data_IF_058196454207
#
_entry.id   IF_058196454207
#
_cell.length_a   1.000
_cell.length_b   1.000
_cell.length_c   1.000
_cell.angle_alpha   90.00
_cell.angle_beta   90.00
_cell.angle_gamma   90.00
#
_symmetry.space_group_name_H-M   'P 1'
#
loop_
_entity.id
_entity.type
_entity.pdbx_description
1 polymer ?
#
# COMPACT_ATOMS: atom_id res chain seq x y z
N UNK A 1 16.02 3.75 11.07
CA UNK A 1 14.98 4.44 9.93
C UNK A 1 13.67 3.57 10.23
N UNK A 2 12.83 4.39 10.36
CA UNK A 2 11.62 4.28 11.14
C UNK A 2 10.22 3.41 9.71
N UNK A 3 10.30 2.56 9.82
CA UNK A 3 9.24 1.96 9.17
C UNK A 3 7.88 2.20 9.04
N UNK A 4 7.52 3.23 8.77
CA UNK A 4 6.43 3.21 8.80
C UNK A 4 4.97 2.05 8.94
N UNK A 5 4.46 1.53 8.89
CA UNK A 5 3.04 1.00 8.97
C UNK A 5 2.22 1.04 8.16
N UNK A 6 2.03 0.66 6.55
CA UNK A 6 1.06 1.45 5.16
C UNK A 6 0.02 1.40 5.65
N UNK A 7 -0.80 3.03 6.17
CA UNK A 7 -2.51 3.35 6.32
C UNK A 7 -2.98 2.77 5.04
N UNK A 8 -3.09 1.34 4.77
CA UNK A 8 -3.72 1.08 4.16
C UNK A 8 -4.36 -0.60 4.20
N UNK A 9 -5.43 -0.97 3.46
CA UNK A 9 -6.19 -2.31 3.86
C UNK A 9 -5.33 -3.41 4.50
N UNK A 10 -3.83 -3.62 3.33
CA UNK A 10 -3.19 -5.13 4.04
C UNK A 10 -2.31 -4.28 5.45
N UNK A 11 -1.88 -3.16 5.57
CA UNK A 11 -1.47 -2.30 7.26
C UNK A 11 -2.74 -2.73 8.29
N UNK A 12 -3.72 -2.22 7.85
CA UNK A 12 -4.50 -2.56 8.84
C UNK A 12 -5.16 -3.83 9.16
N UNK A 13 -4.74 -5.02 7.86
CA UNK A 13 -4.85 -6.67 8.84
C UNK A 13 -3.78 -7.02 9.41
N UNK A 14 -2.57 -6.18 9.26
CA UNK A 14 -1.28 -6.86 9.75
C UNK A 14 -1.42 -6.14 10.93
N UNK A 15 -1.57 -4.83 11.43
CA UNK A 15 -1.34 -4.03 12.59
C UNK A 15 -2.90 -3.90 13.64
N UNK A 16 -3.95 -4.40 13.12
CA UNK A 16 -5.60 -4.31 14.05
C UNK A 16 -5.21 -6.20 15.07
N UNK A 17 -4.95 -7.18 14.48
CA UNK A 17 -5.26 -8.27 15.36
C UNK A 17 -4.16 -8.14 16.39
N UNK A 18 -3.02 -7.75 16.29
CA UNK A 18 -2.07 -7.97 17.70
C UNK A 18 -2.49 -6.69 18.49
N UNK A 19 -2.98 -5.93 18.10
CA UNK A 19 -3.73 -4.45 19.11
C UNK A 19 -4.88 -5.19 20.10
N UNK A 20 -5.85 -5.73 19.47
CA UNK A 20 -7.35 -6.23 20.59
C UNK A 20 -6.81 -7.08 21.39
N UNK A 21 -7.60 -7.29 22.53
CA UNK A 21 -7.69 -8.17 23.56
C UNK A 21 -8.55 -7.97 24.00
N UNK A 22 -8.93 -9.63 23.92
CA UNK A 22 -9.90 -10.53 24.04
C UNK A 22 -10.50 -10.00 25.33
N UNK A 23 -9.65 -9.96 26.42
CA UNK A 23 -9.86 -9.84 27.97
C UNK A 23 -10.16 -8.37 28.27
N UNK A 24 -10.42 -7.61 27.49
CA UNK A 24 -10.82 -5.96 27.71
C UNK A 24 -11.66 -5.51 26.54
N UNK A 25 -11.76 -6.10 25.31
CA UNK A 25 -12.35 -5.55 24.73
C UNK A 25 -14.04 -6.76 24.48
N UNK A 26 -13.65 -7.89 24.75
CA UNK A 26 -14.13 -8.92 24.80
C UNK A 26 -14.58 -9.83 23.50
N UNK A 27 -14.82 -11.01 23.98
CA UNK A 27 -14.92 -11.79 22.60
C UNK A 27 -15.76 -11.62 21.27
N UNK A 28 -16.97 -11.44 21.58
CA UNK A 28 -17.58 -10.66 20.53
C UNK A 28 -16.99 -9.53 19.31
N UNK A 29 -16.46 -8.77 20.10
CA UNK A 29 -15.86 -7.36 19.59
C UNK A 29 -14.46 -7.78 18.53
N UNK A 30 -13.98 -8.70 19.13
CA UNK A 30 -12.46 -9.48 18.47
C UNK A 30 -13.00 -9.94 17.70
N UNK A 31 -13.93 -11.13 17.49
CA UNK A 31 -14.41 -12.10 16.29
C UNK A 31 -14.54 -11.16 14.99
N UNK A 32 -15.52 -10.18 15.68
CA UNK A 32 -16.32 -9.17 14.56
C UNK A 32 -15.24 -8.09 13.94
N UNK A 33 -14.34 -7.33 14.44
CA UNK A 33 -13.39 -6.72 13.91
C UNK A 33 -12.10 -7.93 13.08
N UNK A 34 -11.85 -8.54 13.57
CA UNK A 34 -11.15 -9.91 13.10
C UNK A 34 -12.04 -10.89 11.52
N UNK A 35 -13.13 -10.38 11.64
CA UNK A 35 -13.89 -11.04 10.72
C UNK A 35 -14.10 -9.91 9.20
N UNK A 36 -14.69 -8.72 9.77
CA UNK A 36 -14.10 -7.29 9.53
C UNK A 36 -12.98 -7.17 8.30
N UNK A 37 -12.17 -7.09 8.73
CA UNK A 37 -10.47 -7.04 8.04
C UNK A 37 -10.21 -7.83 7.56
N UNK A 38 -10.72 -9.81 7.50
CA UNK A 38 -10.36 -10.30 6.56
C UNK A 38 -11.65 -10.62 5.53
N UNK A 39 -12.45 -10.33 5.96
CA UNK A 39 -13.86 -10.24 4.72
C UNK A 39 -13.09 -9.19 3.50
N UNK A 40 -13.01 -7.87 3.66
CA UNK A 40 -12.60 -6.76 3.38
C UNK A 40 -11.19 -7.27 2.62
N UNK A 41 -10.10 -7.92 2.94
CA UNK A 41 -9.21 -8.34 2.42
C UNK A 41 -9.72 -9.44 1.34
N UNK A 42 -10.63 -10.61 1.40
CA UNK A 42 -11.00 -11.44 0.75
C UNK A 42 -12.04 -10.55 -0.69
N UNK A 43 -12.66 -9.81 -0.55
CA UNK A 43 -13.10 -9.00 -1.41
C UNK A 43 -12.62 -8.11 -2.26
N UNK A 44 -11.27 -7.60 -1.56
CA UNK A 44 -10.29 -7.02 -2.31
C UNK A 44 -9.41 -7.87 -3.25
N UNK A 45 -8.78 -9.45 -2.96
CA UNK A 45 -8.68 -10.12 -3.74
C UNK A 45 -9.81 -11.10 -4.68
N UNK A 46 -10.56 -11.16 -4.57
CA UNK A 46 -11.57 -11.60 -5.61
C UNK A 46 -11.72 -10.73 -6.33
N UNK A 47 -11.91 -8.67 -6.04
CA UNK A 47 -12.97 -8.11 -7.21
C UNK A 47 -11.21 -8.06 -7.80
N UNK A 48 -9.95 -7.87 -7.98
CA UNK A 48 -8.64 -7.98 -8.77
C UNK A 48 -8.63 -9.17 -9.26
N UNK A 49 -9.03 -9.96 -8.70
CA UNK A 49 -8.72 -12.06 -9.43
C UNK A 49 -9.68 -11.40 -10.73
N UNK A 50 -11.02 -11.47 -10.33
CA UNK A 50 -11.96 -11.30 -11.64
C UNK A 50 -11.49 -10.26 -12.48
N UNK A 51 -11.08 -9.25 -12.27
CA UNK A 51 -10.35 -8.01 -13.34
C UNK A 51 -9.18 -8.76 -14.21
N UNK A 52 -7.88 -9.43 -13.63
CA UNK A 52 -7.18 -9.99 -14.09
C UNK A 52 -7.66 -11.01 -14.69
N UNK A 53 -8.56 -11.95 -14.43
CA UNK A 53 -9.04 -13.34 -15.56
C UNK A 53 -9.52 -12.44 -16.67
N UNK A 54 -10.39 -11.69 -16.54
CA UNK A 54 -11.31 -10.72 -17.22
C UNK A 54 -10.32 -10.00 -18.13
N UNK A 55 -9.47 -9.13 -17.35
CA UNK A 55 -8.10 -8.84 -19.16
C UNK A 55 -7.73 -9.75 -19.67
N UNK A 56 -7.60 -10.98 -19.07
CA UNK A 56 -6.85 -11.88 -19.82
C UNK A 56 -7.74 -12.68 -20.99
N UNK A 57 -8.91 -12.99 -20.35
CA UNK A 57 -10.00 -13.19 -21.85
C UNK A 57 -9.30 -12.32 -22.65
N UNK A 58 -10.21 -10.99 -22.39
CA UNK A 58 -10.20 -9.91 -23.63
C UNK A 58 -8.83 -9.84 -24.22
N UNK A 59 -7.51 -10.68 -23.85
CA UNK A 59 -6.43 -10.38 -24.43
C UNK A 59 -5.75 -12.09 -25.26
N UNK A 60 -6.86 -12.63 -25.30
CA UNK A 60 -6.95 -13.56 -25.72
C UNK A 60 -7.20 -13.61 -27.28
N UNK A 61 -8.47 -12.35 -27.28
CA UNK A 61 -9.54 -12.63 -28.83
C UNK A 61 -8.89 -10.65 -29.08
N UNK A 62 -7.87 -10.50 -28.74
CA UNK A 62 -7.55 -9.26 -29.58
C UNK A 62 -6.75 -9.67 -31.04
N UNK A 63 -7.00 -9.01 -31.72
CA UNK A 63 -5.97 -8.53 -32.91
C UNK A 63 -4.88 -7.77 -33.31
N UNK A 64 -3.65 -8.35 -33.27
CA UNK A 64 -2.53 -7.05 -33.17
C UNK A 64 -2.60 -6.84 -34.78
N UNK A 65 -2.48 -5.31 -34.18
CA UNK A 65 -2.05 -4.31 -35.46
C UNK A 65 -0.69 -3.61 -35.42
N UNK A 66 0.69 -4.22 -36.21
CA UNK A 66 1.74 -3.62 -36.15
C UNK A 66 1.61 -2.30 -36.65
N UNK A 67 1.19 -1.43 -35.81
CA UNK A 67 1.53 0.02 -36.60
C UNK A 67 2.33 0.90 -35.93
N UNK A 68 3.36 1.42 -36.92
CA UNK A 68 4.71 2.01 -36.33
C UNK A 68 3.92 3.60 -35.25
N UNK A 69 2.77 4.19 -36.14
CA UNK A 69 2.93 5.47 -35.30
C UNK A 69 2.26 5.66 -34.58
N UNK A 70 1.73 4.08 -33.45
CA UNK A 70 1.61 4.50 -31.98
C UNK A 70 2.59 3.77 -31.34
N UNK A 71 3.35 3.85 -31.29
CA UNK A 71 4.71 3.00 -30.62
C UNK A 71 5.23 3.82 -29.57
N UNK A 72 5.18 5.40 -29.99
CA UNK A 72 5.73 6.05 -28.71
C UNK A 72 4.51 6.14 -27.76
N UNK A 73 3.18 5.96 -28.27
CA UNK A 73 2.17 6.26 -27.06
C UNK A 73 1.97 5.04 -26.56
N UNK A 74 2.38 3.67 -27.58
CA UNK A 74 2.07 2.31 -26.28
C UNK A 74 3.13 2.23 -24.83
N UNK A 75 4.49 2.96 -25.54
CA UNK A 75 5.81 3.02 -24.50
C UNK A 75 5.32 3.62 -23.29
N UNK A 76 4.73 4.93 -23.83
CA UNK A 76 4.47 6.32 -23.00
C UNK A 76 3.14 5.29 -21.80
N UNK A 77 2.14 5.08 -22.05
CA UNK A 77 1.35 4.29 -21.40
C UNK A 77 1.66 3.36 -20.30
N UNK A 78 2.67 2.13 -21.33
CA UNK A 78 3.44 0.73 -20.54
C UNK A 78 4.02 1.45 -19.56
N UNK A 79 5.17 2.38 -19.78
CA UNK A 79 5.81 2.83 -18.95
C UNK A 79 5.18 3.48 -17.72
N UNK A 80 4.59 4.39 -18.08
CA UNK A 80 3.17 4.99 -16.26
C UNK A 80 2.72 4.09 -16.15
N UNK A 81 2.59 3.15 -16.83
CA UNK A 81 1.50 1.56 -15.91
C UNK A 81 2.90 0.80 -15.51
N UNK A 82 4.34 0.22 -15.91
CA UNK A 82 5.18 -0.30 -14.91
C UNK A 82 5.51 0.65 -13.59
N UNK A 83 5.68 1.93 -14.00
CA UNK A 83 5.88 2.80 -12.61
C UNK A 83 5.23 2.50 -11.57
N UNK A 84 3.88 3.06 -11.71
CA UNK A 84 2.14 2.47 -10.81
C UNK A 84 2.91 1.07 -10.20
N UNK A 85 3.04 0.50 -10.99
CA UNK A 85 3.04 -1.28 -10.49
C UNK A 85 4.57 -1.20 -9.51
N UNK A 86 5.76 -0.91 -9.64
CA UNK A 86 6.61 -0.85 -9.11
C UNK A 86 6.68 -0.14 -7.61
N UNK A 87 5.50 1.03 -7.36
CA UNK A 87 5.28 1.44 -6.26
C UNK A 87 4.49 0.67 -5.62
N UNK A 88 2.99 -0.34 -6.14
CA UNK A 88 2.47 -1.01 -5.26
C UNK A 88 3.78 -2.39 -4.95
N UNK A 89 4.63 -2.78 -5.73
CA UNK A 89 5.71 -4.13 -5.94
C UNK A 89 6.11 -3.64 -4.21
N UNK A 90 6.93 -1.77 -4.35
CA UNK A 90 7.73 -1.36 -3.60
C UNK A 90 6.85 -1.45 -2.11
N UNK A 91 5.48 -0.89 -1.61
CA UNK A 91 5.18 -0.45 -0.89
C UNK A 91 4.75 -2.51 -0.05
N UNK A 92 5.04 -3.70 -0.89
CA UNK A 92 4.16 -4.80 -0.62
C UNK A 92 5.60 -5.43 -0.71
N UNK A 93 6.46 -4.81 -1.01
CA UNK A 93 8.13 -5.64 -0.33
C UNK A 93 8.48 -4.99 0.84
N UNK A 94 7.82 -3.69 1.42
CA UNK A 94 7.79 -2.84 2.87
C UNK A 94 7.04 -3.58 3.61
N UNK A 95 5.83 -4.35 3.24
CA UNK A 95 5.16 -4.67 4.23
C UNK A 95 5.66 -6.48 4.89
N UNK A 96 6.34 -7.12 3.47
CA UNK A 96 7.02 -8.35 4.07
C UNK A 96 8.09 -7.82 4.90
N UNK A 97 8.88 -6.98 4.42
CA UNK A 97 10.12 -6.28 5.18
C UNK A 97 9.77 -6.00 6.86
N UNK A 98 9.19 -5.08 7.20
CA UNK A 98 8.14 -5.30 8.25
C UNK A 98 7.41 -6.15 9.09
N UNK A 99 7.02 -7.31 8.32
CA UNK A 99 6.32 -8.59 9.05
C UNK A 99 7.51 -9.19 9.39
N UNK A 100 8.79 -9.46 8.60
CA UNK A 100 10.01 -10.15 9.29
C UNK A 100 10.59 -9.52 10.02
N UNK A 101 11.00 -8.31 10.09
CA UNK A 101 11.80 -7.52 11.41
C UNK A 101 11.17 -6.93 12.19
N UNK A 102 9.81 -7.06 12.50
CA UNK A 102 9.26 -7.23 13.60
C UNK A 102 9.51 -7.68 14.65
N UNK A 103 9.72 -7.02 16.21
CA UNK A 103 10.62 -7.92 16.96
C UNK A 103 9.47 -9.41 17.93
N UNK A 104 9.74 -10.27 18.02
CA UNK A 104 9.14 -11.24 18.47
C UNK A 104 8.56 -10.88 20.07
N UNK A 105 7.94 -11.89 20.50
CA UNK A 105 7.69 -11.37 22.36
C UNK A 105 9.02 -10.80 23.01
N UNK A 106 9.75 -10.15 23.56
CA UNK A 106 10.46 -10.04 23.90
C UNK A 106 9.85 -10.10 25.87
N UNK A 107 10.57 -11.42 26.36
CA UNK A 107 10.56 -11.97 27.56
C UNK A 107 11.00 -10.22 28.35
N UNK A 108 9.66 -9.73 28.56
CA UNK A 108 10.22 -8.02 28.89
C UNK A 108 10.78 -8.06 30.29
N UNK A 109 12.07 -7.75 30.33
CA UNK A 109 12.84 -8.24 31.59
C UNK A 109 12.18 -7.46 32.93
N UNK A 110 12.44 -8.74 33.67
CA UNK A 110 10.78 -8.72 34.79
C UNK A 110 12.25 -7.52 35.96
N UNK A 111 12.45 -6.05 35.40
CA UNK A 111 13.23 -5.71 36.03
C UNK A 111 11.88 -4.58 36.54
N UNK A 112 11.93 -5.35 37.89
CA UNK A 112 11.57 -4.51 39.45
C UNK A 112 10.69 -3.36 39.58
N UNK A 113 10.18 -2.51 38.71
CA UNK A 113 9.90 -1.33 38.82
C UNK A 113 8.07 -1.16 38.91
N UNK A 114 8.11 -2.60 38.27
CA UNK A 114 5.97 -2.79 38.25
C UNK A 114 5.73 -2.73 39.57
N UNK A 115 6.50 -2.80 40.73
CA UNK A 115 5.87 -2.47 42.42
C UNK A 115 5.94 -1.18 42.46
N UNK A 116 6.99 0.21 41.78
CA UNK A 116 6.95 1.35 41.78
C UNK A 116 5.44 2.07 41.46
N UNK A 117 4.98 1.50 39.98
CA UNK A 117 4.19 2.83 39.19
C UNK A 117 2.85 1.83 40.38
N UNK A 118 2.60 0.87 41.17
CA UNK A 118 1.55 0.29 41.95
C UNK A 118 1.61 1.20 43.34
N UNK A 119 2.49 1.42 43.67
CA UNK A 119 2.70 2.21 44.96
C UNK A 119 2.32 4.04 44.25
N UNK A 120 2.73 4.31 43.26
CA UNK A 120 2.56 5.91 43.16
C UNK A 120 1.29 6.00 42.46
N UNK A 121 0.55 5.19 41.91
CA UNK A 121 -1.27 4.77 41.92
C UNK A 121 -1.91 4.73 42.94
N UNK A 122 -1.53 4.24 43.98
CA UNK A 122 -1.78 4.08 45.49
C UNK A 122 -2.01 5.33 46.31
N UNK A 123 -0.93 6.29 46.09
CA UNK A 123 -0.30 7.44 46.50
C UNK A 123 -1.51 8.71 45.91
N UNK A 124 -1.60 8.38 44.32
CA UNK A 124 -2.62 9.30 44.62
C UNK A 124 -4.00 8.93 43.52
N UNK A 125 -4.63 8.15 44.83
CA UNK A 125 -6.25 7.45 44.77
C UNK A 125 -6.30 7.94 45.84
N UNK A 126 -7.07 9.77 45.58
CA UNK A 126 -8.09 9.91 47.07
C UNK A 126 -8.94 9.02 47.51
N UNK A 127 -8.95 8.79 48.64
CA UNK A 127 -9.55 7.96 49.45
C UNK A 127 -11.14 8.20 49.97
N UNK A 128 -11.86 9.17 48.60
CA UNK A 128 -12.78 9.41 48.51
C UNK A 128 -13.53 8.83 48.09
N UNK A 129 -14.47 8.31 48.33
CA UNK A 129 -15.84 7.24 47.85
C UNK A 129 -16.52 7.72 46.57
N UNK A 130 -17.40 7.42 46.03
CA UNK A 130 -18.28 8.24 44.93
C UNK A 130 -19.30 8.34 45.61
N UNK A 131 -19.70 9.86 46.17
CA UNK A 131 -20.26 10.47 46.51
C UNK A 131 -21.00 10.93 45.59
N UNK A 132 -21.91 11.14 45.57
CA UNK A 132 -22.79 11.42 44.14
C UNK A 132 -23.15 13.34 44.63
N UNK A 133 -21.84 13.94 44.46
CA UNK A 133 -22.34 15.28 44.69
C UNK A 133 -22.71 16.44 43.26
N UNK A 134 -23.94 16.32 44.37
CA UNK A 134 -25.23 17.56 44.18
C UNK A 134 -24.44 18.27 42.52
N UNK A 135 -25.58 18.62 41.76
CA UNK A 135 -25.56 19.32 41.25
C UNK A 135 -26.16 20.73 41.94
N UNK A 136 -25.06 21.60 42.01
CA UNK A 136 -25.43 22.98 42.42
C UNK A 136 -25.37 23.87 41.08
N UNK A 137 -25.84 24.17 39.83
CA UNK A 137 -26.40 25.80 39.68
C UNK A 137 -24.90 26.66 39.33
N UNK A 138 -23.96 26.92 38.63
CA UNK A 138 -23.46 27.61 37.97
C UNK A 138 -22.59 27.81 36.68
N UNK A 139 -24.01 28.20 35.81
CA UNK A 139 -24.29 29.06 34.73
C UNK A 139 -22.92 29.98 34.09
N UNK A 140 -21.74 29.07 33.13
CA UNK A 140 -20.95 30.24 33.12
C UNK A 140 -19.63 28.98 32.96
N UNK A 141 -19.00 28.70 31.38
CA UNK A 141 -17.99 27.76 31.10
C UNK A 141 -18.18 26.60 30.92
N UNK A 142 -19.57 25.86 30.75
CA UNK A 142 -19.12 24.44 29.71
C UNK A 142 -18.53 24.03 28.77
N UNK A 143 -18.35 24.87 27.80
CA UNK A 143 -17.99 25.17 26.48
C UNK A 143 -16.44 25.05 26.83
N UNK A 144 -16.12 25.74 27.85
CA UNK A 144 -14.68 25.60 27.97
C UNK A 144 -13.97 24.44 28.78
N UNK A 145 -14.91 23.61 29.86
CA UNK A 145 -14.43 22.48 29.87
C UNK A 145 -14.36 20.95 28.89
N UNK A 146 -15.77 21.28 27.91
CA UNK A 146 -15.81 20.51 26.91
C UNK A 146 -14.83 19.99 26.45
N UNK A 147 -14.18 21.42 25.15
CA UNK A 147 -12.56 21.46 25.29
C UNK A 147 -11.52 20.87 25.72
N UNK A 148 -11.78 21.19 26.58
CA UNK A 148 -10.26 21.13 27.85
C UNK A 148 -10.18 19.28 27.95
N UNK A 149 -11.11 18.56 28.03
CA UNK A 149 -11.40 17.62 28.14
C UNK A 149 -11.67 16.27 26.73
N UNK A 150 -11.18 17.69 25.85
CA UNK A 150 -11.58 16.86 24.27
C UNK A 150 -10.03 16.52 24.17
N UNK A 151 -9.03 17.43 24.77
CA UNK A 151 -7.47 17.56 24.61
C UNK A 151 -7.01 17.04 26.02
N UNK A 152 -7.02 15.92 26.72
CA UNK A 152 -6.26 15.76 27.67
C UNK A 152 -6.81 13.85 27.52
N UNK A 153 -7.12 13.71 26.20
CA UNK A 153 -6.95 11.92 26.05
C UNK A 153 -5.74 11.95 25.39
N UNK A 154 -4.81 12.78 24.96
CA UNK A 154 -3.55 12.02 24.24
C UNK A 154 -2.56 11.05 24.92
N UNK A 155 -3.04 10.84 26.16
CA UNK A 155 -1.98 9.30 26.52
C UNK A 155 -2.86 7.93 26.35
N UNK A 156 -3.49 7.76 25.44
CA UNK A 156 -3.55 6.58 24.82
C UNK A 156 -2.71 5.66 24.57
N UNK A 157 -3.33 4.27 25.13
CA UNK A 157 -2.37 2.90 24.34
C UNK A 157 -1.79 3.43 22.66
N UNK A 158 -0.23 4.09 22.76
CA UNK A 158 -0.11 3.76 21.33
C UNK A 158 0.20 2.67 20.45
N UNK A 159 -1.08 2.27 19.55
CA UNK A 159 -0.20 1.07 18.72
C UNK A 159 1.00 0.89 18.50
N UNK A 160 1.53 -0.48 18.55
CA UNK A 160 3.01 -1.05 19.04
C UNK A 160 2.87 -2.08 18.05
N UNK A 161 4.13 -2.31 17.65
CA UNK A 161 4.10 -3.51 16.54
C UNK A 161 4.82 -4.70 17.18
N UNK A 162 4.91 -4.13 18.76
CA UNK A 162 5.83 -5.36 19.63
C UNK A 162 5.02 -6.44 19.81
N UNK A 163 6.04 -7.93 19.92
CA UNK A 163 5.30 -8.39 20.46
C UNK A 163 4.78 -9.72 20.10
N UNK A 164 4.80 -9.23 18.14
CA UNK A 164 4.19 -10.14 18.13
C UNK A 164 4.57 -12.05 17.64
N UNK A 165 3.42 -12.35 17.89
CA UNK A 165 3.95 -14.24 17.44
C UNK A 165 4.73 -14.73 16.46
N UNK A 166 5.43 -15.54 15.98
CA UNK A 166 6.12 -16.08 14.85
C UNK A 166 5.25 -17.05 14.11
N UNK A 167 4.01 -17.60 14.74
CA UNK A 167 2.68 -17.99 14.11
C UNK A 167 2.11 -17.26 13.36
N UNK A 168 1.94 -16.01 14.08
CA UNK A 168 1.05 -14.76 13.64
C UNK A 168 1.77 -13.93 12.49
N UNK A 169 3.38 -14.12 12.68
CA UNK A 169 3.79 -13.61 11.07
C UNK A 169 4.29 -14.44 9.71
N UNK A 170 4.29 -15.64 10.18
CA UNK A 170 3.95 -16.59 9.01
C UNK A 170 2.75 -16.37 8.28
N UNK A 171 1.27 -16.64 9.87
CA UNK A 171 0.62 -16.29 8.66
C UNK A 171 -0.06 -15.05 7.84
N UNK A 172 0.39 -13.97 8.52
CA UNK A 172 0.44 -12.69 7.72
C UNK A 172 0.95 -12.54 6.59
N UNK A 173 2.35 -13.25 6.65
CA UNK A 173 2.83 -13.20 5.45
C UNK A 173 2.17 -14.21 4.69
N UNK A 174 1.77 -15.20 4.21
CA UNK A 174 0.91 -16.27 3.50
C UNK A 174 -0.27 -15.57 3.37
N UNK A 175 -0.86 -15.10 4.05
CA UNK A 175 -2.52 -14.76 3.59
C UNK A 175 -2.23 -13.09 3.34
N UNK A 176 -1.68 -12.66 3.62
CA UNK A 176 -1.39 -11.21 3.26
C UNK A 176 -0.64 -10.79 2.29
N UNK A 177 0.68 -10.56 2.46
CA UNK A 177 1.58 -10.26 2.07
C UNK A 177 1.95 -10.77 0.72
N UNK A 178 2.04 -12.25 0.46
CA UNK A 178 2.14 -13.33 -0.85
C UNK A 178 1.07 -13.01 -2.01
N UNK A 179 0.21 -13.20 -1.20
CA UNK A 179 -1.28 -12.70 -2.27
C UNK A 179 -1.17 -10.83 -2.69
N UNK A 180 -0.97 -10.23 -2.70
CA UNK A 180 -0.30 -9.37 -2.97
C UNK A 180 0.33 -8.84 -3.55
N UNK A 181 1.68 -9.33 -3.56
CA UNK A 181 2.40 -9.25 -4.58
C UNK A 181 2.51 -10.43 -5.65
N UNK A 182 1.42 -11.59 -5.46
CA UNK A 182 1.21 -12.28 -6.72
C UNK A 182 0.45 -11.53 -7.58
N UNK A 183 -0.80 -10.90 -6.51
CA UNK A 183 -1.51 -10.15 -7.63
C UNK A 183 -1.17 -8.86 -8.20
N UNK A 184 0.16 -7.92 -7.40
CA UNK A 184 0.66 -7.17 -8.22
C UNK A 184 1.70 -7.78 -9.32
N UNK A 185 1.92 -8.83 -9.50
CA UNK A 185 3.28 -9.32 -10.49
C UNK A 185 2.14 -9.73 -11.48
N UNK A 186 1.02 -10.45 -11.41
CA UNK A 186 -0.23 -11.18 -12.56
C UNK A 186 -0.20 -9.66 -12.82
N UNK A 187 -0.76 -8.36 -12.39
CA UNK A 187 -1.93 -7.41 -13.01
C UNK A 187 -0.33 -6.31 -14.03
N UNK A 188 0.61 -6.32 -13.27
CA UNK A 188 1.77 -6.03 -14.04
C UNK A 188 2.29 -6.38 -15.40
N UNK A 189 2.16 -7.58 -15.34
CA UNK A 189 2.44 -8.83 -16.50
C UNK A 189 1.00 -8.75 -17.54
N UNK A 190 -0.49 -9.12 -16.73
CA UNK A 190 -0.99 -8.94 -17.88
C UNK A 190 -1.65 -7.92 -18.49
N UNK A 191 -1.58 -6.68 -17.31
CA UNK A 191 -1.81 -5.32 -17.53
C UNK A 191 -0.75 -4.91 -18.50
N UNK A 192 0.67 -5.24 -18.66
CA UNK A 192 1.65 -4.56 -19.77
C UNK A 192 1.17 -4.96 -20.80
N UNK A 193 0.76 -6.35 -21.06
CA UNK A 193 0.21 -6.90 -22.79
C UNK A 193 -1.69 -6.21 -22.97
N UNK A 194 -2.22 -6.16 -22.17
CA UNK A 194 -3.54 -6.04 -22.75
C UNK A 194 -3.21 -3.91 -23.40
N UNK A 195 -2.63 -3.14 -22.57
CA UNK A 195 -2.36 -2.19 -22.91
C UNK A 195 -1.82 -2.16 -24.18
N UNK A 196 -0.22 -2.52 -24.65
CA UNK A 196 0.48 -3.09 -26.10
C UNK A 196 -1.11 -3.98 -27.12
N UNK A 197 -1.50 -4.05 -26.51
CA UNK A 197 -2.74 -5.06 -27.69
C UNK A 197 -4.05 -3.81 -28.11
N UNK A 198 -3.82 -2.76 -27.77
CA UNK A 198 -4.65 -2.01 -27.85
C UNK A 198 -4.68 -1.28 -29.54
N UNK A 199 -5.86 -1.34 -29.75
CA UNK A 199 -5.90 -0.82 -31.31
C UNK A 199 -5.71 0.63 -32.05
N UNK A 200 -6.42 1.42 -30.89
CA UNK A 200 -6.57 3.02 -31.32
C UNK A 200 -5.80 3.57 -29.98
N UNK A 201 -5.69 4.64 -30.53
CA UNK A 201 -4.93 5.93 -29.28
C UNK A 201 -5.92 6.00 -28.20
N UNK A 202 -6.83 6.17 -28.14
CA UNK A 202 -7.89 6.27 -27.25
C UNK A 202 -8.11 4.97 -26.56
N UNK A 203 -8.50 3.87 -26.87
CA UNK A 203 -8.66 2.77 -25.99
C UNK A 203 -7.23 2.29 -25.35
N UNK A 204 -6.25 2.69 -25.96
CA UNK A 204 -4.77 2.49 -25.12
C UNK A 204 -5.16 3.26 -23.59
N UNK A 205 -4.81 4.72 -24.17
CA UNK A 205 -5.33 5.67 -23.14
C UNK A 205 -6.47 5.28 -21.89
N UNK A 206 -7.52 4.76 -22.21
CA UNK A 206 -8.20 4.06 -21.71
C UNK A 206 -8.11 2.78 -21.27
N UNK A 207 -7.61 1.79 -21.58
CA UNK A 207 -6.65 0.91 -20.98
C UNK A 207 -5.81 0.35 -19.94
N UNK A 208 -5.12 1.64 -20.22
CA UNK A 208 -4.16 2.06 -19.08
C UNK A 208 -4.94 2.74 -17.79
N UNK A 209 -5.51 3.63 -18.04
CA UNK A 209 -6.48 4.01 -17.07
C UNK A 209 -7.07 3.05 -16.04
N UNK A 210 -7.92 2.38 -17.12
CA UNK A 210 -8.67 1.41 -16.55
C UNK A 210 -7.40 -0.05 -15.28
N UNK A 211 -6.58 -0.39 -15.89
CA UNK A 211 -5.55 -0.83 -15.06
C UNK A 211 -5.01 -0.38 -14.00
N UNK A 212 -4.73 0.81 -13.91
CA UNK A 212 -4.14 1.97 -12.78
C UNK A 212 -5.77 2.15 -12.27
N UNK A 213 -6.83 2.15 -12.14
CA UNK A 213 -7.84 1.95 -11.35
C UNK A 213 -7.88 0.77 -10.71
N UNK A 214 -7.96 -0.36 -11.22
CA UNK A 214 -7.71 -1.58 -10.57
C UNK A 214 -6.41 -2.04 -9.68
N UNK A 215 -4.95 -0.85 -9.63
CA UNK A 215 -4.14 -1.55 -9.19
C UNK A 215 -4.50 -0.24 -7.23
N UNK A 216 -5.85 0.85 -7.94
CA UNK A 216 -5.75 1.71 -6.36
C UNK A 216 -7.00 0.84 -5.84
N UNK A 217 -7.85 -0.04 -6.24
CA UNK A 217 -8.99 -0.76 -5.89
C UNK A 217 -8.73 -1.23 -4.55
N UNK A 218 -7.57 -1.54 -3.58
CA UNK A 218 -7.29 -1.97 -2.16
C UNK A 218 -7.45 -0.23 -1.09
N UNK A 219 -7.23 0.39 -2.40
CA UNK A 219 -7.10 2.13 -1.44
C UNK A 219 -8.83 2.55 -1.63
N UNK A 220 -9.45 2.17 -2.20
CA UNK A 220 -10.78 2.82 -2.42
C UNK A 220 -10.92 1.71 -1.22
N UNK A 221 -11.21 0.71 -1.01
CA UNK A 221 -11.76 0.09 -0.37
C UNK A 221 -11.51 0.27 1.14
N UNK A 222 -10.27 0.16 1.87
CA UNK A 222 -9.93 1.27 2.93
C UNK A 222 -10.49 2.63 2.93
N UNK A 223 -10.52 3.04 2.37
CA UNK A 223 -11.38 4.28 2.75
C UNK A 223 -12.75 4.85 2.86
N UNK A 224 -13.72 3.26 2.00
CA UNK A 224 -14.71 3.24 2.14
C UNK A 224 -15.31 2.60 3.45
N UNK A 225 -14.72 1.77 3.72
CA UNK A 225 -15.13 0.58 4.79
C UNK A 225 -14.21 1.08 5.88
N UNK A 226 -13.22 1.61 5.97
CA UNK A 226 -12.50 2.14 7.46
C UNK A 226 -13.00 3.26 8.09
N UNK A 227 -13.48 3.30 9.19
CA UNK A 227 -13.73 4.52 10.15
C UNK A 227 -12.96 5.74 9.90
N UNK A 228 -12.74 6.75 10.02
CA UNK A 228 -11.78 7.46 10.28
C UNK A 228 -10.85 7.80 11.70
N UNK A 229 -11.56 7.21 12.60
CA UNK A 229 -10.98 7.10 13.55
C UNK A 229 -9.97 6.17 14.04
N UNK A 230 -10.02 4.71 13.20
CA UNK A 230 -9.36 4.06 12.60
C UNK A 230 -7.65 4.00 11.81
N UNK A 231 -7.86 4.93 10.74
CA UNK A 231 -7.94 5.64 9.49
C UNK A 231 -6.01 6.25 10.78
N UNK A 232 -6.54 7.15 11.68
CA UNK A 232 -5.72 8.24 12.51
C UNK A 232 -4.98 7.05 13.47
N UNK A 233 -5.31 6.34 14.17
CA UNK A 233 -4.87 5.14 14.62
C UNK A 233 -3.67 4.20 14.22
N UNK A 234 -4.02 4.14 12.93
CA UNK A 234 -2.89 3.47 11.61
C UNK A 234 -2.08 4.64 11.75
N UNK A 235 -1.84 5.53 11.09
CA UNK A 235 -1.78 6.85 10.89
C UNK A 235 -0.72 7.35 12.22
N UNK A 236 -0.92 6.80 12.98
CA UNK A 236 -0.28 7.63 14.40
C UNK A 236 0.52 6.45 15.07
N UNK A 237 0.22 5.26 14.18
CA UNK A 237 1.37 4.24 15.01
C UNK A 237 2.76 4.30 15.08
N UNK A 238 3.78 3.65 16.68
CA UNK A 238 5.12 4.02 16.54
C UNK A 238 5.11 3.06 15.43
N UNK A 239 6.44 3.66 14.28
CA UNK A 239 7.32 3.30 13.66
C UNK A 239 7.69 2.07 14.09
N UNK A 240 8.46 1.08 13.30
CA UNK A 240 8.99 0.24 13.63
C UNK A 240 10.68 0.73 13.80
N UNK A 241 11.41 0.55 14.37
CA UNK A 241 12.40 1.50 14.66
C UNK A 241 13.53 -0.22 14.08
N UNK A 242 13.87 -0.21 13.29
CA UNK A 242 15.30 -0.48 12.51
C UNK A 242 16.67 -0.46 12.41
N UNK A 243 17.62 -1.03 13.10
CA UNK A 243 19.21 -0.35 12.72
C UNK A 243 19.77 -0.63 11.42
N UNK A 244 19.53 0.02 10.59
CA UNK A 244 20.36 0.10 9.06
C UNK A 244 21.72 0.63 9.79
N UNK A 245 22.59 -0.12 9.42
CA UNK A 245 24.12 0.48 8.32
C UNK A 245 24.11 1.27 7.96
N UNK A 246 24.94 2.10 7.29
CA UNK A 246 25.41 3.54 6.37
C UNK A 246 25.09 2.58 5.17
N UNK A 247 26.07 1.43 4.90
CA UNK A 247 25.98 0.85 3.29
C UNK A 247 24.43 0.72 3.01
N UNK A 248 23.91 -0.48 3.90
CA UNK A 248 22.67 -0.38 3.45
C UNK A 248 21.60 1.01 3.17
N UNK A 249 22.02 1.92 3.80
CA UNK A 249 20.92 3.45 3.53
C UNK A 249 21.81 3.69 2.71
N UNK A 250 22.74 3.87 1.61
CA UNK A 250 23.56 4.01 0.22
C UNK A 250 22.83 3.08 -0.40
N UNK A 251 22.71 1.56 -0.56
CA UNK A 251 22.27 0.74 -0.73
C UNK A 251 20.99 0.97 -1.17
N UNK A 252 19.93 1.17 -0.33
CA UNK A 252 18.60 2.01 -0.58
C UNK A 252 18.53 2.81 -1.06
N UNK A 253 19.23 4.22 -1.28
CA UNK A 253 18.92 5.12 -1.77
C UNK A 253 19.41 5.13 -3.41
N UNK A 254 20.72 4.24 -3.32
CA UNK A 254 20.72 3.75 -4.98
C UNK A 254 19.54 3.34 -5.23
N UNK A 255 18.79 1.93 -4.76
CA UNK A 255 18.03 0.79 -5.32
C UNK A 255 16.85 1.79 -5.56
N UNK A 256 16.34 2.85 -5.21
CA UNK A 256 15.15 3.76 -5.11
C UNK A 256 15.49 4.79 -5.61
N UNK A 257 16.69 5.47 -6.29
CA UNK A 257 17.05 6.78 -6.96
C UNK A 257 17.21 6.15 -8.23
N UNK A 258 18.27 4.96 -8.77
CA UNK A 258 18.79 4.84 -9.80
C UNK A 258 18.31 3.64 -10.43
N UNK A 259 18.62 2.44 -9.70
CA UNK A 259 18.11 1.18 -10.04
C UNK A 259 16.79 0.82 -10.32
N UNK A 260 15.63 1.14 -9.70
CA UNK A 260 14.58 1.33 -9.41
C UNK A 260 13.52 1.87 -11.51
N UNK A 261 13.97 3.11 -11.37
CA UNK A 261 13.82 3.39 -12.58
C UNK A 261 14.12 3.21 -13.68
N UNK A 262 15.60 2.50 -14.02
CA UNK A 262 16.32 1.98 -14.82
C UNK A 262 15.66 0.45 -15.20
N UNK A 263 15.39 -0.08 -13.82
CA UNK A 263 14.91 -1.16 -14.12
C UNK A 263 13.02 -0.89 -15.00
N UNK A 264 12.38 -0.33 -14.48
CA UNK A 264 11.08 0.42 -15.45
C UNK A 264 10.96 0.53 -16.73
N UNK A 265 12.05 1.24 -17.01
CA UNK A 265 12.71 1.70 -18.26
C UNK A 265 12.83 0.26 -18.98
N UNK A 266 13.97 -0.77 -18.35
CA UNK A 266 14.40 -1.84 -19.21
C UNK A 266 13.31 -2.63 -19.49
N UNK A 267 12.21 -2.92 -18.31
CA UNK A 267 11.19 -3.57 -18.32
C UNK A 267 10.13 -2.91 -19.21
N UNK A 268 9.79 -1.84 -19.31
CA UNK A 268 9.10 -1.82 -20.38
C UNK A 268 9.33 -1.80 -21.56
N UNK A 269 11.11 -1.31 -21.84
CA UNK A 269 10.87 -1.85 -23.53
C UNK A 269 11.24 -3.21 -23.40
N UNK A 270 11.99 -4.17 -22.97
CA UNK A 270 12.07 -5.61 -23.10
C UNK A 270 10.24 -6.68 -23.09
N UNK A 271 9.31 -5.36 -22.20
CA UNK A 271 8.01 -6.02 -22.87
C UNK A 271 7.49 -5.57 -24.24
N UNK A 272 7.59 -4.41 -24.27
CA UNK A 272 7.31 -4.26 -25.65
C UNK A 272 7.96 -4.96 -26.93
N UNK A 273 9.19 -5.22 -27.25
CA UNK A 273 10.14 -5.83 -27.64
C UNK A 273 9.83 -7.47 -27.40
N UNK A 274 9.32 -7.76 -26.54
CA UNK A 274 8.83 -8.99 -26.59
C UNK A 274 7.52 -9.52 -27.20
N UNK A 275 6.65 -8.63 -27.00
CA UNK A 275 5.31 -8.62 -27.82
C UNK A 275 5.64 -8.39 -29.49
N UNK A 276 6.54 -7.34 -29.59
CA UNK A 276 6.70 -7.25 -30.93
C UNK A 276 7.52 -8.10 -32.07
N UNK A 277 8.24 -8.76 -31.48
CA UNK A 277 8.38 -10.11 -31.55
C UNK A 277 7.45 -11.28 -31.88
N UNK A 278 6.90 -11.71 -30.92
CA UNK A 278 5.65 -12.43 -31.47
C UNK A 278 4.40 -12.01 -32.24
N UNK A 279 4.38 -11.03 -32.18
CA UNK A 279 2.69 -10.51 -33.40
C UNK A 279 3.32 -10.38 -34.47
N UNK A 280 4.75 -9.38 -34.75
CA UNK A 280 4.90 -9.10 -36.10
C UNK A 280 5.99 -10.34 -36.72
N UNK A 281 5.84 -11.13 -36.94
CA UNK A 281 6.69 -12.09 -37.32
C UNK A 281 7.08 -11.50 -38.95
N UNK A 282 8.32 -10.66 -39.39
CA UNK A 282 8.75 -10.36 -40.32
C UNK A 282 9.15 -8.63 -41.09
N UNK A 283 8.67 -7.89 -39.85
CA UNK A 283 9.24 -6.29 -39.63
C UNK A 283 10.39 -6.52 -39.17
N UNK A 284 11.68 -6.13 -38.91
CA UNK A 284 13.20 -5.99 -38.47
C UNK A 284 12.97 -4.81 -38.18
N UNK A 285 12.64 -3.87 -36.32
CA UNK A 285 12.47 -2.79 -36.34
C UNK A 285 13.16 -2.48 -35.60
N UNK A 286 14.30 -1.55 -36.36
CA UNK A 286 15.64 -0.85 -36.45
C UNK A 286 15.04 0.04 -35.08
N UNK A 287 16.19 0.04 -33.98
CA UNK A 287 16.17 1.14 -33.42
C UNK A 287 16.23 2.63 -33.99
N UNK A 288 16.63 2.24 -35.20
CA UNK A 288 16.87 3.68 -36.36
C UNK A 288 15.04 4.28 -36.20
N UNK A 289 14.24 3.64 -36.42
CA UNK A 289 13.33 3.81 -37.55
C UNK A 289 12.36 4.62 -35.73
N UNK A 290 12.88 4.06 -34.79
CA UNK A 290 12.16 5.02 -33.46
C UNK A 290 13.18 6.36 -33.40
N UNK A 291 13.85 6.33 -33.55
CA UNK A 291 15.03 7.48 -33.71
C UNK A 291 14.11 8.25 -34.90
N UNK A 292 14.13 8.15 -36.14
CA UNK A 292 14.06 8.80 -36.79
C UNK A 292 12.14 9.71 -36.85
N UNK A 293 11.70 8.96 -36.27
CA UNK A 293 10.05 8.88 -36.33
C UNK A 293 10.11 10.05 -34.82
N UNK A 294 10.78 9.95 -33.68
CA UNK A 294 10.91 10.66 -32.34
C UNK A 294 11.74 12.09 -32.69
N UNK A 295 12.76 11.91 -33.98
CA UNK A 295 13.34 13.67 -33.92
C UNK A 295 12.58 14.10 -35.39
N UNK A 296 11.40 13.47 -35.91
CA UNK A 296 10.41 14.09 -36.97
C UNK A 296 9.34 14.58 -35.84
N UNK A 297 8.88 13.82 -34.88
CA UNK A 297 7.84 14.63 -33.75
C UNK A 297 8.50 16.05 -33.15
N UNK A 298 9.54 15.94 -32.54
CA UNK A 298 10.48 16.82 -31.97
C UNK A 298 10.24 18.14 -32.97
N UNK A 299 11.08 17.58 -33.95
CA UNK A 299 10.97 19.06 -35.02
C UNK A 299 9.55 19.35 -35.35
N UNK A 300 8.72 18.98 -35.89
CA UNK A 300 7.59 19.32 -35.63
C UNK A 300 6.69 20.48 -34.66
N UNK A 301 6.95 20.07 -33.84
CA UNK A 301 6.72 20.27 -32.76
C UNK A 301 7.33 21.63 -32.51
N UNK A 302 8.62 22.25 -32.92
CA UNK A 302 9.66 23.10 -32.66
C UNK A 302 9.06 24.15 -33.71
N UNK A 303 8.76 23.68 -35.25
CA UNK A 303 8.63 24.43 -35.91
C UNK A 303 6.67 24.70 -35.73
N UNK A 304 6.14 24.12 -35.19
CA UNK A 304 4.69 24.79 -34.94
C UNK A 304 4.50 25.80 -33.29
N UNK A 305 5.20 25.72 -32.73
CA UNK A 305 5.12 26.91 -31.71
C UNK A 305 6.03 28.08 -32.10
N UNK A 306 6.30 28.29 -33.83
CA UNK A 306 7.16 29.50 -34.39
C UNK A 306 6.35 30.36 -35.26
N UNK A 307 5.02 29.65 -35.22
CA UNK A 307 4.06 30.30 -35.89
C UNK A 307 2.96 30.92 -34.65
#
# INVERSE_FOLDING_TARGET
>A
MDLQVPANLYGMAIAEPPQLSVKHDGRGLFVTEIARVYFMLLINYFVCSLFVLQINEMNDGAEHHCSAQLVLLEFICVFIFEVQMLVELQESAGMVFLVLTAKGPQAQPQTSNRLSRYTQAREASPTSGAVLVNEDSRSGSWLKRMTKRLRKTEDGPQWTFEGISWKFKAWSLVVVAVPKVLLGLALAYIGGIYIIKSKDAETMVMSTLAVVFIADIDAILYEAFTSSAMRCELEDMEPVEVPLSNAKRLGLWLASGILAPLAVAAVSVAVMWRIKQQDCHGEVWSVSDMRAELMHHLRSSITGIAQ
#
